data_IF_718694284821
#
_entry.id   IF_718694284821
#
_cell.length_a   1.000
_cell.length_b   1.000
_cell.length_c   1.000
_cell.angle_alpha   90.00
_cell.angle_beta   90.00
_cell.angle_gamma   90.00
#
_symmetry.space_group_name_H-M   'P 1'
#
loop_
_entity.id
_entity.type
_entity.pdbx_description
1 polymer ?
#
# COMPACT_ATOMS: atom_id res chain seq x y z
N UNK A 1 -7.04 -5.45 -29.11
CA UNK A 1 -5.77 -6.23 -28.40
C UNK A 1 -5.38 -5.23 -26.98
N UNK A 2 -5.30 -5.41 -25.79
CA UNK A 2 -4.77 -4.28 -25.09
C UNK A 2 -2.96 -3.94 -25.62
N UNK A 3 -2.76 -2.85 -25.50
CA UNK A 3 -1.77 -2.45 -25.20
C UNK A 3 -0.57 -3.14 -24.22
N UNK A 4 0.89 -3.46 -24.76
CA UNK A 4 1.08 -3.90 -23.47
C UNK A 4 2.68 -3.56 -23.55
N UNK A 5 2.94 -2.53 -22.90
CA UNK A 5 4.48 -1.90 -22.68
C UNK A 5 5.41 -2.52 -21.81
N UNK A 6 6.49 -2.40 -21.91
CA UNK A 6 7.70 -2.76 -21.00
C UNK A 6 8.03 -1.77 -20.34
N UNK A 7 7.65 -1.64 -18.93
CA UNK A 7 7.71 -0.73 -17.68
C UNK A 7 8.30 -1.01 -16.29
N UNK A 8 9.50 -0.29 -15.86
CA UNK A 8 9.55 -0.66 -14.61
C UNK A 8 8.37 -0.42 -13.62
N UNK A 9 8.38 -0.72 -12.68
CA UNK A 9 7.03 -0.56 -11.76
C UNK A 9 6.88 0.77 -10.93
N UNK A 10 8.02 1.61 -11.17
CA UNK A 10 8.18 3.06 -10.64
C UNK A 10 7.33 3.91 -11.97
N UNK A 11 7.70 3.38 -13.10
CA UNK A 11 7.11 3.78 -14.51
C UNK A 11 5.42 3.77 -14.01
N UNK A 12 5.41 2.38 -13.77
CA UNK A 12 3.89 1.64 -14.07
C UNK A 12 3.51 2.71 -13.05
N UNK A 13 3.47 2.82 -11.97
CA UNK A 13 3.15 4.05 -11.21
C UNK A 13 2.33 5.16 -11.75
N UNK A 14 3.62 5.92 -12.52
CA UNK A 14 3.10 7.43 -12.92
C UNK A 14 2.48 7.57 -14.08
N UNK A 15 2.53 6.18 -14.61
CA UNK A 15 1.51 6.16 -16.07
C UNK A 15 -0.17 5.61 -15.73
N UNK A 16 -0.21 4.63 -14.58
CA UNK A 16 -1.37 4.57 -14.13
C UNK A 16 -2.07 6.12 -13.68
N UNK A 17 -1.10 6.63 -12.75
CA UNK A 17 -1.90 8.09 -12.24
C UNK A 17 -2.98 8.64 -13.59
N UNK A 18 -1.72 9.13 -14.13
CA UNK A 18 -1.94 9.93 -15.21
C UNK A 18 -3.52 9.08 -16.48
N UNK A 19 -3.69 7.47 -16.22
CA UNK A 19 -4.77 6.86 -16.80
C UNK A 19 -5.64 6.57 -16.22
N UNK A 20 -5.76 6.57 -14.71
CA UNK A 20 -6.93 6.75 -13.77
C UNK A 20 -7.75 8.22 -13.42
N UNK A 21 -6.86 9.02 -14.29
CA UNK A 21 -7.21 10.70 -14.45
C UNK A 21 -7.19 11.33 -12.81
N UNK A 22 -5.92 10.82 -12.55
CA UNK A 22 -5.39 11.57 -11.26
C UNK A 22 -5.15 13.56 -11.27
N UNK A 23 -5.53 14.35 -10.44
CA UNK A 23 -5.72 15.18 -10.70
C UNK A 23 -4.36 16.58 -10.16
N UNK A 24 -3.63 15.33 -9.52
CA UNK A 24 -2.60 16.21 -8.93
C UNK A 24 -1.08 15.18 -8.30
N UNK A 25 0.22 15.16 -8.70
CA UNK A 25 1.43 14.75 -8.02
C UNK A 25 2.14 15.63 -7.45
N UNK A 26 2.02 15.50 -5.72
CA UNK A 26 2.92 16.81 -5.58
C UNK A 26 4.20 15.52 -4.80
N UNK A 27 5.01 16.05 -5.07
CA UNK A 27 6.47 14.76 -4.63
C UNK A 27 7.72 15.36 -4.41
N UNK A 28 8.35 14.99 -3.96
CA UNK A 28 10.08 14.71 -3.43
C UNK A 28 10.71 13.68 -3.82
N UNK A 29 11.78 13.87 -4.74
CA UNK A 29 12.26 12.71 -4.96
C UNK A 29 13.60 12.47 -4.13
N UNK A 30 13.47 11.09 -4.34
CA UNK A 30 14.30 10.22 -3.08
C UNK A 30 14.19 8.48 -3.72
N UNK A 31 15.73 8.07 -3.91
CA UNK A 31 15.87 7.00 -3.91
C UNK A 31 15.08 5.68 -3.52
N UNK A 32 14.16 4.41 -3.98
CA UNK A 32 14.57 4.33 -5.09
C UNK A 32 13.31 4.36 -5.95
N UNK A 33 12.67 5.44 -5.59
CA UNK A 33 11.49 6.01 -6.31
C UNK A 33 11.11 7.08 -7.43
N UNK A 34 12.50 7.60 -7.36
CA UNK A 34 12.79 8.75 -8.41
C UNK A 34 11.99 8.39 -9.77
N UNK A 35 11.87 7.55 -10.44
CA UNK A 35 10.93 7.17 -11.93
C UNK A 35 9.97 7.80 -11.60
N UNK A 36 9.11 7.62 -10.59
CA UNK A 36 7.42 8.19 -10.70
C UNK A 36 7.61 9.75 -11.10
N UNK A 37 8.63 10.27 -10.45
CA UNK A 37 8.39 12.07 -10.69
C UNK A 37 9.03 12.06 -12.17
N UNK A 38 9.94 11.46 -12.70
CA UNK A 38 10.59 11.85 -13.62
C UNK A 38 9.96 11.41 -14.98
N UNK A 39 9.33 9.65 -15.16
CA UNK A 39 8.61 9.68 -15.85
C UNK A 39 7.15 10.71 -16.19
N UNK A 40 6.38 10.98 -14.56
CA UNK A 40 5.69 12.29 -15.20
C UNK A 40 5.98 13.64 -15.67
N UNK A 41 7.42 13.26 -15.58
CA UNK A 41 7.71 15.09 -15.97
C UNK A 41 7.92 14.58 -17.45
N UNK A 42 8.50 13.74 -18.15
CA UNK A 42 8.83 13.12 -19.10
C UNK A 42 7.62 13.28 -19.82
N UNK A 43 6.29 12.56 -19.36
CA UNK A 43 4.71 12.39 -20.20
C UNK A 43 4.28 13.82 -20.20
N UNK A 44 4.44 15.01 -19.47
CA UNK A 44 4.07 16.37 -19.42
C UNK A 44 2.61 16.15 -19.69
N UNK A 45 2.00 15.52 -18.30
CA UNK A 45 0.78 15.30 -17.86
C UNK A 45 -0.44 16.36 -17.80
N UNK A 46 0.51 17.37 -17.50
CA UNK A 46 -0.41 19.02 -17.39
C UNK A 46 -0.12 19.39 -19.11
N UNK A 47 0.11 18.71 -20.33
CA UNK A 47 0.35 19.42 -21.21
C UNK A 47 -1.78 18.27 -21.58
N UNK A 48 -1.50 17.27 -21.59
CA UNK A 48 -2.48 16.38 -22.04
C UNK A 48 -3.68 15.90 -21.80
N UNK A 49 -3.55 16.19 -20.02
CA UNK A 49 -4.90 16.03 -19.41
C UNK A 49 -4.94 16.69 -18.32
N UNK A 50 -4.39 18.02 -18.08
CA UNK A 50 -4.36 19.14 -17.25
C UNK A 50 -4.06 18.72 -16.05
N UNK A 51 -3.48 17.45 -15.13
CA UNK A 51 -2.80 17.20 -14.28
C UNK A 51 -1.56 18.05 -13.70
N UNK A 52 -1.84 18.59 -12.97
CA UNK A 52 -0.99 19.15 -11.95
C UNK A 52 0.13 17.93 -11.72
N UNK A 53 2.00 18.52 -11.41
CA UNK A 53 2.87 17.54 -11.51
C UNK A 53 3.52 18.67 -10.66
N UNK A 54 4.10 18.77 -9.51
CA UNK A 54 4.90 19.37 -9.06
C UNK A 54 5.95 18.99 -8.14
N UNK A 55 7.23 19.24 -8.09
CA UNK A 55 8.21 18.91 -6.72
C UNK A 55 8.23 20.07 -5.87
N UNK A 56 7.96 19.47 -4.16
CA UNK A 56 7.74 20.05 -3.49
C UNK A 56 8.72 20.45 -3.12
N UNK A 57 9.59 21.75 -2.02
CA UNK A 57 10.91 21.42 -1.49
C UNK A 57 10.86 20.36 -0.44
N UNK A 58 10.24 19.31 0.10
CA UNK A 58 10.41 18.47 0.69
C UNK A 58 9.31 17.58 1.31
N UNK A 59 9.34 16.61 2.05
CA UNK A 59 8.05 15.43 2.12
C UNK A 59 7.07 16.34 2.70
N UNK A 60 7.53 16.95 3.91
CA UNK A 60 6.38 17.87 4.69
C UNK A 60 5.76 18.78 3.67
N UNK A 61 6.21 19.40 2.92
CA UNK A 61 5.99 20.35 1.90
C UNK A 61 4.55 19.30 1.12
N UNK A 62 5.09 18.36 0.35
CA UNK A 62 4.26 17.51 -0.19
C UNK A 62 3.37 16.38 0.38
N UNK A 63 3.15 16.51 1.59
CA UNK A 63 2.16 16.05 1.99
C UNK A 63 1.01 17.05 2.45
N UNK A 64 1.45 18.23 3.07
CA UNK A 64 0.31 19.13 3.20
C UNK A 64 -0.17 19.95 1.89
N UNK A 65 0.38 19.52 0.46
CA UNK A 65 0.01 20.25 -0.81
C UNK A 65 -1.05 18.69 -0.94
N UNK A 66 -0.80 17.62 -0.72
CA UNK A 66 -1.48 16.22 -0.62
C UNK A 66 -2.80 16.78 0.19
N UNK A 67 -3.03 17.37 1.45
CA UNK A 67 -4.22 17.17 2.32
C UNK A 67 -4.93 18.81 1.65
N UNK A 68 -4.51 19.48 1.50
CA UNK A 68 -4.70 20.86 0.72
C UNK A 68 -5.49 20.00 -0.92
N UNK A 69 -4.93 19.37 -1.68
CA UNK A 69 -5.20 19.21 -3.09
C UNK A 69 -6.67 18.00 -2.23
N UNK A 70 -6.31 17.04 -1.79
CA UNK A 70 -7.92 16.05 -1.57
C UNK A 70 -8.68 16.69 -0.84
N UNK A 71 -8.83 17.84 -0.16
CA UNK A 71 -9.89 18.95 1.20
C UNK A 71 -10.51 19.72 -0.46
N UNK A 72 -10.35 19.06 -1.30
CA UNK A 72 -10.87 19.99 -2.80
C UNK A 72 -11.69 19.17 -3.68
N UNK A 73 -11.75 17.78 -2.77
CA UNK A 73 -12.26 16.46 -3.45
C UNK A 73 -11.55 16.39 -4.69
N UNK A 74 -10.40 16.56 -5.07
CA UNK A 74 -9.57 15.90 -6.38
C UNK A 74 -8.69 14.53 -5.96
N UNK A 75 -8.35 13.84 -6.60
CA UNK A 75 -7.55 12.83 -6.57
C UNK A 75 -6.20 12.76 -6.79
N UNK A 76 -5.33 12.97 -6.02
CA UNK A 76 -4.27 13.55 -5.61
C UNK A 76 -3.17 12.71 -5.04
N UNK A 77 -1.59 12.30 -5.20
CA UNK A 77 -1.03 11.49 -4.82
C UNK A 77 0.18 11.94 -4.89
N UNK A 78 1.23 11.00 -3.78
CA UNK A 78 2.48 11.19 -3.45
C UNK A 78 3.05 9.71 -3.64
N UNK A 79 4.58 9.85 -4.17
CA UNK A 79 5.51 9.36 -3.58
C UNK A 79 6.37 9.46 -2.97
N UNK A 80 7.17 8.23 -2.35
CA UNK A 80 8.33 8.55 -1.22
C UNK A 80 8.91 7.31 -0.67
N UNK A 81 9.75 6.93 -0.17
CA UNK A 81 10.94 6.26 0.54
C UNK A 81 10.89 6.12 1.81
N UNK A 82 10.93 4.83 2.56
CA UNK A 82 11.14 5.00 4.19
C UNK A 82 11.29 5.95 5.09
N UNK A 83 12.56 7.13 5.05
CA UNK A 83 12.85 8.15 5.78
C UNK A 83 12.29 9.40 5.23
N UNK A 84 11.41 9.48 4.26
CA UNK A 84 10.38 10.55 3.62
C UNK A 84 8.68 10.05 4.15
N UNK A 85 8.87 9.07 3.90
CA UNK A 85 6.89 8.40 4.87
C UNK A 85 6.92 8.45 6.11
N UNK A 86 8.19 8.90 6.97
CA UNK A 86 8.57 9.22 8.03
C UNK A 86 7.96 10.60 8.30
N UNK A 87 8.82 11.55 7.39
CA UNK A 87 8.32 12.86 7.46
C UNK A 87 6.94 13.01 7.00
N UNK A 88 6.17 12.33 6.74
CA UNK A 88 4.81 12.41 5.97
C UNK A 88 4.08 12.30 7.07
N UNK A 89 4.18 11.36 8.36
CA UNK A 89 3.47 10.62 9.18
C UNK A 89 2.41 11.78 9.33
N UNK A 90 2.80 13.13 10.51
CA UNK A 90 2.25 13.98 10.67
C UNK A 90 0.80 14.54 9.90
N UNK A 91 1.00 14.66 8.21
CA UNK A 91 -0.12 15.26 7.70
C UNK A 91 -0.92 13.72 7.38
N UNK A 92 -0.17 12.79 6.94
CA UNK A 92 -0.92 11.68 7.27
C UNK A 92 -2.32 11.21 7.97
N UNK A 93 -1.95 11.25 9.34
CA UNK A 93 -2.34 10.92 10.68
C UNK A 93 -3.84 12.56 10.38
N UNK A 94 -3.34 13.81 9.80
CA UNK A 94 -4.21 15.21 9.60
C UNK A 94 -5.56 14.53 8.43
N UNK A 95 -4.74 13.96 7.14
CA UNK A 95 -5.62 13.27 6.27
C UNK A 95 -7.02 12.30 6.80
N UNK A 96 -6.57 11.22 7.44
CA UNK A 96 -7.41 10.63 8.68
C UNK A 96 -7.99 10.91 9.00
N UNK A 97 -7.49 11.85 10.04
CA UNK A 97 -8.72 12.86 11.07
C UNK A 97 -9.52 14.02 10.12
N UNK A 98 -9.42 14.05 8.88
CA UNK A 98 -10.53 14.74 8.09
C UNK A 98 -11.12 14.35 7.47
N UNK A 99 -10.72 12.66 7.29
CA UNK A 99 -11.28 11.91 6.22
C UNK A 99 -11.16 12.01 4.84
N UNK A 100 -9.96 12.39 4.75
CA UNK A 100 -9.45 13.04 3.38
C UNK A 100 -9.15 11.42 2.22
N UNK A 101 -9.36 11.46 1.29
CA UNK A 101 -9.25 10.44 0.09
C UNK A 101 -7.83 10.91 -0.46
N UNK A 102 -6.84 10.50 -0.75
CA UNK A 102 -5.96 10.34 -1.16
C UNK A 102 -4.13 9.31 -1.03
N UNK A 103 -3.59 9.30 -2.11
CA UNK A 103 -2.69 7.89 -2.34
C UNK A 103 -1.30 8.03 -2.11
N UNK A 104 -0.73 7.78 -1.39
CA UNK A 104 0.35 7.78 -0.66
C UNK A 104 1.44 6.58 -1.10
N UNK A 105 2.69 6.54 -1.88
CA UNK A 105 3.11 5.49 -2.64
C UNK A 105 4.61 5.57 -1.75
N UNK A 106 4.36 4.24 -0.91
CA UNK A 106 5.97 4.11 -0.35
C UNK A 106 7.03 2.68 -1.31
N UNK A 107 8.00 3.07 -1.57
CA UNK A 107 9.23 1.86 -2.52
C UNK A 107 10.06 1.82 -1.59
N UNK A 108 9.49 0.96 -0.43
CA UNK A 108 10.58 0.62 0.59
C UNK A 108 12.16 0.33 0.59
N UNK A 109 12.88 1.03 1.47
CA UNK A 109 14.19 0.75 1.46
C UNK A 109 14.88 0.63 2.66
N UNK A 110 16.05 -0.03 3.06
CA UNK A 110 16.99 -0.48 4.70
C UNK A 110 17.16 0.41 5.08
N UNK A 111 16.36 0.06 6.11
CA UNK A 111 16.90 1.31 7.42
C UNK A 111 17.32 0.53 8.54
N UNK A 112 17.06 1.25 9.76
CA UNK A 112 17.01 2.33 10.42
C UNK A 112 17.92 3.40 9.46
N UNK A 113 16.96 4.74 10.18
CA UNK A 113 18.20 5.90 10.02
C UNK A 113 17.67 6.06 8.38
N UNK A 114 19.12 6.82 7.96
CA UNK A 114 19.07 7.15 6.53
C UNK A 114 19.10 5.52 5.69
N UNK A 115 19.55 4.74 6.44
CA UNK A 115 19.62 3.22 6.16
C UNK A 115 20.09 2.90 4.49
N UNK A 116 19.97 2.41 3.57
CA UNK A 116 20.94 2.22 2.14
C UNK A 116 19.43 2.32 1.33
N UNK A 117 19.70 2.43 -0.08
CA UNK A 117 19.11 2.43 -0.92
C UNK A 117 18.41 1.28 -1.67
N UNK A 118 19.12 -0.11 -0.60
CA UNK A 118 18.71 -1.12 -1.34
C UNK A 118 17.57 -1.74 -0.79
N UNK A 119 16.39 -2.39 -1.23
CA UNK A 119 14.94 -3.01 -1.07
C UNK A 119 14.89 -3.59 0.34
N UNK A 120 13.98 -3.44 1.20
CA UNK A 120 13.74 -3.87 2.27
C UNK A 120 11.48 -3.86 2.15
N UNK A 121 11.25 -4.72 3.13
CA UNK A 121 9.65 -4.24 4.05
C UNK A 121 9.75 -4.13 5.22
N UNK A 122 10.41 -3.26 6.07
CA UNK A 122 10.90 -2.88 7.23
C UNK A 122 9.50 -1.76 7.33
N UNK A 123 8.70 -1.35 6.92
CA UNK A 123 7.75 -0.48 7.13
C UNK A 123 6.35 -0.67 7.60
N UNK A 124 6.87 -1.95 7.41
CA UNK A 124 5.13 -2.85 7.76
C UNK A 124 4.51 -2.01 8.77
N UNK A 125 4.91 -2.55 9.77
CA UNK A 125 4.79 -1.55 11.22
C UNK A 125 4.14 -0.19 11.01
N UNK A 126 4.67 0.89 10.10
CA UNK A 126 5.27 1.87 9.78
C UNK A 126 3.57 2.53 9.09
N UNK A 127 3.38 1.14 8.11
CA UNK A 127 1.85 1.54 7.48
C UNK A 127 0.40 0.71 8.27
N UNK A 128 1.10 -0.03 8.97
CA UNK A 128 -0.16 -0.66 9.30
C UNK A 128 -0.75 -0.51 10.58
N UNK A 129 0.42 -0.27 11.48
CA UNK A 129 -0.06 0.08 12.72
C UNK A 129 -0.08 1.32 13.29
N UNK A 130 -0.04 2.35 12.06
CA UNK A 130 -0.02 3.83 12.18
C UNK A 130 1.45 3.96 12.49
N UNK A 131 1.80 5.49 11.74
CA UNK A 131 3.63 5.85 11.76
C UNK A 131 3.34 7.19 12.37
N UNK A 132 2.17 8.44 12.12
CA UNK A 132 1.70 9.40 12.92
C UNK A 132 1.04 8.57 14.80
N UNK A 133 0.39 10.52 14.54
CA UNK A 133 -0.23 9.93 16.36
C UNK A 133 -2.21 9.66 16.39
N UNK A 134 -2.71 9.17 17.41
CA UNK A 134 -4.02 8.96 17.15
C UNK A 134 -4.92 7.31 16.63
N UNK A 135 -5.76 6.82 16.80
CA UNK A 135 -6.12 5.68 16.34
C UNK A 135 -6.68 5.37 14.76
N UNK A 136 -6.50 5.76 13.81
CA UNK A 136 -6.15 6.22 12.52
C UNK A 136 -5.50 4.58 11.91
N UNK A 137 -6.75 4.30 10.32
CA UNK A 137 -5.96 3.09 9.61
C UNK A 137 -5.72 4.31 8.33
N UNK A 138 -4.72 3.36 7.63
CA UNK A 138 -4.97 3.35 6.40
C UNK A 138 -5.17 2.10 5.98
N UNK A 139 -6.16 2.09 4.07
CA UNK A 139 -6.22 0.67 3.17
C UNK A 139 -4.29 0.63 2.66
N UNK A 140 -3.81 -0.53 2.88
CA UNK A 140 -2.51 -0.89 2.40
C UNK A 140 -2.43 -1.63 1.44
N UNK A 141 -1.77 -1.85 0.57
CA UNK A 141 -2.12 -2.14 -0.88
C UNK A 141 -0.89 -3.08 -1.15
N UNK A 142 -0.29 -4.06 -0.99
CA UNK A 142 1.29 -4.68 -1.31
C UNK A 142 1.35 -5.35 -3.08
N UNK A 143 1.81 -4.46 -3.69
CA UNK A 143 1.87 -5.08 -5.01
C UNK A 143 3.29 -6.04 -4.89
N UNK A 144 3.18 -7.08 -6.28
CA UNK A 144 3.91 -7.84 -6.52
C UNK A 144 4.60 -8.06 -7.51
N UNK A 145 4.17 -7.29 -8.89
CA UNK A 145 4.20 -7.30 -10.19
C UNK A 145 4.53 -6.04 -10.71
N UNK A 146 4.72 -5.53 -11.53
CA UNK A 146 5.03 -4.03 -12.30
C UNK A 146 3.55 -3.91 -12.81
N UNK A 147 2.30 -4.80 -12.88
CA UNK A 147 1.48 -4.93 -13.69
C UNK A 147 0.10 -4.79 -12.46
N UNK A 148 0.75 -5.05 -11.15
CA UNK A 148 0.11 -4.81 -9.90
C UNK A 148 0.25 -3.52 -9.18
N UNK A 149 1.17 -2.90 -9.43
CA UNK A 149 2.06 -1.44 -9.43
C UNK A 149 1.50 -0.53 -10.31
N UNK A 150 0.72 -0.78 -11.55
CA UNK A 150 -0.25 -0.01 -12.62
C UNK A 150 -1.89 -0.08 -11.86
N UNK A 151 -2.37 -1.58 -11.80
CA UNK A 151 -3.67 -1.61 -11.36
C UNK A 151 -4.17 -0.98 -10.15
N UNK A 152 -3.21 -0.89 -9.01
CA UNK A 152 -3.58 -0.53 -7.22
C UNK A 152 -3.16 0.77 -7.66
N UNK A 153 -3.05 1.79 -8.47
CA UNK A 153 -3.13 3.32 -8.28
C UNK A 153 -5.21 3.61 -8.49
N UNK A 154 -5.45 3.15 -9.91
CA UNK A 154 -6.77 2.94 -9.47
C UNK A 154 -7.51 2.66 -8.54
N UNK A 155 -7.17 1.24 -8.12
CA UNK A 155 -7.59 0.39 -7.03
C UNK A 155 -7.62 1.19 -5.53
N UNK A 156 -6.94 2.18 -4.98
CA UNK A 156 -6.46 2.71 -4.42
C UNK A 156 -7.57 4.30 -4.33
N UNK A 157 -7.50 4.53 -5.42
CA UNK A 157 -8.27 6.38 -5.63
C UNK A 157 -9.71 5.41 -5.10
N UNK A 158 -10.28 4.39 -5.84
CA UNK A 158 -12.00 3.88 -5.98
C UNK A 158 -11.82 3.46 -4.29
N UNK A 159 -10.86 2.99 -3.38
CA UNK A 159 -11.04 2.23 -1.66
C UNK A 159 -11.15 3.83 -1.34
N UNK A 160 -9.89 4.98 -1.58
CA UNK A 160 -9.71 6.26 -0.31
C UNK A 160 -11.83 6.53 -0.85
N UNK A 161 -11.63 7.18 -2.04
CA UNK A 161 -12.95 7.63 -2.11
C UNK A 161 -14.11 7.17 -1.52
N UNK A 162 -14.37 5.62 -1.79
CA UNK A 162 -15.36 5.17 -1.33
C UNK A 162 -15.94 5.01 0.02
N UNK A 163 -13.81 4.96 0.98
CA UNK A 163 -14.37 4.82 2.59
C UNK A 163 -13.81 5.85 2.81
N UNK A 164 -13.44 7.40 2.09
CA UNK A 164 -13.10 8.47 3.03
C UNK A 164 -11.64 8.34 3.40
N UNK A 165 -10.94 7.73 3.35
CA UNK A 165 -9.53 6.90 4.00
C UNK A 165 -8.22 7.15 3.25
N UNK A 166 -7.11 7.79 3.37
CA UNK A 166 -6.21 7.82 2.97
C UNK A 166 -5.37 6.41 2.60
N UNK A 167 -5.03 6.15 0.96
CA UNK A 167 -4.77 4.63 0.89
C UNK A 167 -3.11 4.79 1.06
N UNK A 168 -2.67 3.55 1.08
CA UNK A 168 -1.03 3.41 0.84
C UNK A 168 -0.39 2.45 -0.11
N UNK A 169 -0.05 2.28 -1.24
CA UNK A 169 0.66 1.35 -1.90
C UNK A 169 1.82 1.21 -1.37
N UNK A 170 2.27 0.25 -1.04
CA UNK A 170 3.77 -0.37 -0.09
C UNK A 170 3.90 -1.15 -0.92
N UNK A 171 5.02 -0.95 -1.86
CA UNK A 171 5.86 -1.59 -2.33
C UNK A 171 7.70 -1.93 -2.00
N UNK A 172 8.18 -2.92 -2.33
CA UNK A 172 9.79 -2.76 -2.32
C UNK A 172 10.50 -2.30 -3.08
N UNK A 173 11.85 -1.63 -3.34
CA UNK A 173 12.69 -1.48 -4.38
C UNK A 173 12.87 -2.31 -5.13
N UNK A 174 12.65 -3.95 -5.28
CA UNK A 174 12.65 -5.18 -6.43
C UNK A 174 11.85 -4.43 -6.95
N UNK A 175 10.40 -4.40 -6.76
CA UNK A 175 9.11 -4.37 -7.52
C UNK A 175 9.16 -3.07 -7.96
N UNK A 176 9.95 -1.92 -7.34
CA UNK A 176 9.71 -0.52 -8.27
C UNK A 176 10.98 -0.42 -9.54
N UNK A 177 11.97 -1.48 -8.89
CA UNK A 177 12.52 -1.52 -9.98
C UNK A 177 12.56 -2.49 -11.47
N UNK A 178 11.59 -3.85 -11.09
CA UNK A 178 11.68 -4.85 -11.68
C UNK A 178 10.74 -4.36 -13.19
N UNK A 179 11.67 -4.66 -13.90
CA UNK A 179 11.13 -4.22 -15.61
C UNK A 179 10.16 -5.50 -15.84
N UNK A 180 8.73 -5.79 -15.93
CA UNK A 180 7.82 -6.39 -17.02
C UNK A 180 6.94 -5.92 -17.82
N UNK A 181 6.20 -6.26 -18.66
CA UNK A 181 4.92 -6.40 -19.43
C UNK A 181 4.02 -5.72 -19.02
N UNK A 182 3.54 -4.72 -18.92
CA UNK A 182 2.43 -3.88 -18.12
C UNK A 182 1.37 -3.75 -19.44
N UNK A 183 -0.15 -4.43 -19.13
CA UNK A 183 -1.38 -4.38 -20.07
C UNK A 183 -1.64 -2.91 -19.38
N UNK A 184 -1.75 -2.10 -20.58
CA UNK A 184 -2.28 -0.36 -19.96
C UNK A 184 -3.87 -0.46 -20.43
N UNK A 185 -4.41 0.16 -19.45
CA UNK A 185 -5.83 0.57 -19.49
C UNK A 185 -6.27 1.55 -20.32
N UNK A 186 -7.41 1.71 -20.86
CA UNK A 186 -8.05 2.70 -21.73
C UNK A 186 -7.95 4.17 -20.25
N UNK A 187 -7.68 5.37 -21.26
CA UNK A 187 -7.42 6.63 -20.20
C UNK A 187 -8.57 7.03 -19.80
N UNK A 188 -8.70 7.46 -18.40
CA UNK A 188 -10.12 7.84 -17.91
C UNK A 188 -9.80 9.54 -17.64
N UNK A 189 -10.57 10.56 -18.22
CA UNK A 189 -10.57 11.55 -17.77
C UNK A 189 -10.75 12.14 -16.87
N UNK A 190 -10.09 13.05 -16.05
CA UNK A 190 -10.58 13.77 -14.96
C UNK A 190 -11.58 14.22 -14.51
N UNK A 191 -11.99 14.17 -13.41
CA UNK A 191 -13.62 14.58 -13.41
C UNK A 191 -14.01 16.10 -13.34
N UNK A 192 -14.89 16.40 -13.99
CA UNK A 192 -15.55 17.69 -14.09
C UNK A 192 -15.41 18.71 -12.25
N UNK A 193 -15.83 19.76 -12.57
CA UNK A 193 -16.54 20.01 -11.69
C UNK A 193 -18.05 19.66 -10.52
N UNK A 194 -18.46 19.49 -11.83
CA UNK A 194 -19.99 18.60 -11.68
C UNK A 194 -19.75 17.43 -11.01
N UNK A 195 -18.91 16.53 -11.46
CA UNK A 195 -18.46 15.19 -11.01
C UNK A 195 -17.72 15.55 -9.51
N UNK A 196 -16.84 15.90 -9.40
CA UNK A 196 -16.37 16.46 -8.68
C UNK A 196 -16.85 16.74 -6.82
N UNK A 197 -18.16 17.31 -6.92
CA UNK A 197 -19.20 18.00 -6.57
C UNK A 197 -20.43 16.44 -6.16
N UNK A 198 -20.95 15.39 -7.29
CA UNK A 198 -20.99 14.49 -7.11
C UNK A 198 -20.31 13.51 -6.17
N UNK A 199 -19.19 12.75 -6.72
CA UNK A 199 -18.24 12.15 -5.48
C UNK A 199 -17.85 12.57 -4.45
N UNK A 200 -17.71 13.93 -4.33
CA UNK A 200 -17.22 14.40 -3.12
C UNK A 200 -17.64 15.83 -2.64
N UNK A 201 -19.64 15.08 -2.21
CA UNK A 201 -19.75 16.33 -2.12
C UNK A 201 -19.63 17.02 -0.39
N UNK A 202 -18.71 16.55 -0.09
CA UNK A 202 -18.56 17.13 1.36
C UNK A 202 -16.92 18.31 1.09
N UNK A 203 -16.37 18.29 -0.25
CA UNK A 203 -15.37 19.08 -0.42
C UNK A 203 -15.33 20.59 -0.57
N UNK A 204 -14.34 21.07 0.08
CA UNK A 204 -14.14 22.61 0.11
C UNK A 204 -14.15 23.11 -1.43
N UNK A 205 -15.35 23.27 -2.06
CA UNK A 205 -14.92 23.62 -3.43
C UNK A 205 -15.74 25.16 -3.48
N UNK A 206 -15.87 26.25 -2.27
CA UNK A 206 -16.60 27.43 -1.94
C UNK A 206 -18.47 27.18 -1.92
N UNK A 207 -18.42 28.32 -1.55
CA UNK A 207 -19.99 28.91 -1.33
C UNK A 207 -20.49 29.37 -2.29
N UNK A 208 -21.48 29.05 -2.63
CA UNK A 208 -22.73 29.02 -3.64
C UNK A 208 -24.17 29.69 -3.12
N UNK A 209 -25.35 30.18 -4.02
CA UNK A 209 -26.62 30.13 -3.61
C UNK A 209 -26.63 29.10 -2.36
N UNK A 210 -26.79 28.07 -3.45
CA UNK A 210 -27.10 26.42 -3.19
C UNK A 210 -26.36 25.56 -2.06
N UNK A 211 -25.43 26.14 -1.98
CA UNK A 211 -24.66 25.28 -1.21
C UNK A 211 -23.86 26.24 0.19
N UNK A 212 -23.78 25.84 1.25
CA UNK A 212 -23.20 26.43 2.27
C UNK A 212 -21.79 26.26 1.98
N UNK A 213 -20.59 26.56 2.58
CA UNK A 213 -19.25 26.86 2.90
C UNK A 213 -19.08 25.54 3.70
N UNK A 214 -17.81 24.46 3.00
CA UNK A 214 -17.08 23.24 4.05
C UNK A 214 -16.17 23.59 4.70
N UNK A 215 -15.97 23.39 5.63
CA UNK A 215 -14.46 23.62 6.40
C UNK A 215 -13.71 22.09 6.70
N UNK A 216 -12.51 22.24 5.91
CA UNK A 216 -12.19 20.89 6.25
C UNK A 216 -10.74 20.73 7.61
N UNK A 217 -11.15 20.03 8.16
CA UNK A 217 -10.00 20.20 9.85
C UNK A 217 -9.69 19.23 10.39
N UNK A 218 -9.15 18.70 11.14
CA UNK A 218 -8.74 17.35 11.52
C UNK A 218 -8.83 18.56 13.23
N UNK A 219 -8.84 19.42 13.87
CA UNK A 219 -8.73 19.82 14.85
C UNK A 219 -10.09 19.98 15.59
N UNK A 220 -10.52 19.21 17.22
CA UNK A 220 -11.41 19.63 17.56
C UNK A 220 -10.77 19.58 18.89
N UNK A 221 -11.30 20.25 19.86
CA UNK A 221 -10.94 20.54 21.07
C UNK A 221 -11.66 20.37 22.02
N UNK A 222 -12.90 19.98 21.74
CA UNK A 222 -14.00 19.13 22.78
C UNK A 222 -13.48 17.89 22.85
N UNK A 223 -13.15 17.18 23.88
CA UNK A 223 -12.59 15.19 24.14
C UNK A 223 -14.63 14.68 23.62
N UNK A 224 -15.60 15.22 24.20
CA UNK A 224 -16.19 14.34 23.95
C UNK A 224 -16.58 14.34 22.19
N UNK A 225 -16.67 15.04 21.99
CA UNK A 225 -17.01 15.07 20.32
C UNK A 225 -15.75 14.84 19.62
N UNK A 226 -14.16 14.61 20.03
CA UNK A 226 -13.48 13.87 19.17
C UNK A 226 -13.43 12.79 19.99
N UNK A 227 -13.96 12.13 20.70
CA UNK A 227 -14.03 10.64 21.11
C UNK A 227 -15.51 9.88 19.89
N UNK A 228 -16.60 10.75 19.96
CA UNK A 228 -17.60 10.45 19.20
C UNK A 228 -17.09 9.88 17.85
N UNK A 229 -15.83 10.85 17.00
CA UNK A 229 -15.35 10.78 15.97
C UNK A 229 -14.47 9.76 15.87
N UNK A 230 -13.67 9.29 16.92
CA UNK A 230 -12.75 8.10 17.04
C UNK A 230 -13.90 6.89 16.88
N UNK A 231 -14.63 6.85 17.60
CA UNK A 231 -15.78 5.66 17.70
C UNK A 231 -16.25 5.46 16.08
N UNK A 232 -16.76 7.05 14.93
CA UNK A 232 -17.31 6.85 14.17
C UNK A 232 -16.54 6.50 13.13
N UNK A 233 -14.55 6.36 12.97
CA UNK A 233 -13.45 5.83 12.50
C UNK A 233 -13.77 4.65 12.71
N UNK A 234 -13.82 3.86 13.92
CA UNK A 234 -13.70 2.61 14.10
C UNK A 234 -15.01 1.74 13.74
N UNK A 235 -15.93 2.20 13.18
CA UNK A 235 -17.11 1.88 12.90
C UNK A 235 -16.96 1.59 11.48
N UNK A 236 -15.66 2.64 10.73
CA UNK A 236 -15.87 2.62 9.19
C UNK A 236 -14.59 1.57 9.14
N UNK A 237 -13.62 1.37 9.95
CA UNK A 237 -12.47 0.25 9.89
C UNK A 237 -13.37 -0.92 9.81
N UNK A 238 -13.81 -1.55 10.79
CA UNK A 238 -14.80 -2.62 10.77
C UNK A 238 -15.31 -3.02 9.70
N UNK A 239 -16.17 -1.77 8.89
CA UNK A 239 -16.84 -1.84 7.46
C UNK A 239 -15.56 -2.60 6.82
N UNK A 240 -14.46 -1.86 6.71
CA UNK A 240 -13.51 -2.32 5.81
C UNK A 240 -12.55 -3.60 5.98
N UNK A 241 -12.67 -3.88 6.96
CA UNK A 241 -12.30 -5.16 7.75
C UNK A 241 -12.57 -6.22 7.22
N UNK A 242 -14.11 -6.06 7.19
CA UNK A 242 -14.78 -6.87 6.69
C UNK A 242 -15.18 -7.47 5.33
N UNK A 243 -15.39 -6.34 4.46
CA UNK A 243 -15.00 -6.05 3.22
C UNK A 243 -14.41 -6.07 2.37
N UNK A 244 -12.64 -5.62 2.40
CA UNK A 244 -11.75 -5.95 1.51
C UNK A 244 -10.43 -6.72 1.51
N UNK A 245 -10.80 -7.24 2.76
CA UNK A 245 -9.92 -8.13 2.53
C UNK A 245 -8.96 -8.78 1.23
N UNK A 246 -7.95 -9.07 1.05
CA UNK A 246 -7.73 -9.63 -0.06
C UNK A 246 -5.88 -10.22 -0.25
N UNK A 247 -6.32 -11.30 -0.88
CA UNK A 247 -5.37 -11.97 -0.94
C UNK A 247 -5.26 -12.85 -2.08
N UNK A 248 -3.88 -13.76 -2.60
CA UNK A 248 -3.67 -14.66 -3.59
C UNK A 248 -3.43 -16.05 -3.05
N UNK A 249 -3.97 -17.12 -3.19
CA UNK A 249 -3.69 -18.08 -2.61
C UNK A 249 -3.10 -19.07 -4.14
N UNK A 250 -1.59 -19.78 -2.78
CA UNK A 250 -0.91 -20.44 -4.19
C UNK A 250 -0.70 -22.20 -3.44
N UNK A 251 -1.21 -23.05 -3.97
CA UNK A 251 -1.16 -24.60 -3.61
C UNK A 251 -1.48 -24.31 -2.27
N UNK A 252 -2.26 -23.98 -1.51
CA UNK A 252 -2.84 -23.79 -0.22
C UNK A 252 -4.12 -25.01 0.14
N UNK A 253 -4.69 -25.93 -0.45
CA UNK A 253 -6.18 -26.54 -0.63
C UNK A 253 -5.30 -28.07 -0.25
N UNK A 254 -4.24 -28.20 -0.18
CA UNK A 254 -3.76 -29.23 0.63
C UNK A 254 -2.68 -29.02 1.25
N UNK A 255 -2.03 -28.05 1.43
CA UNK A 255 -0.88 -27.77 2.62
C UNK A 255 -1.25 -28.01 3.54
N UNK A 256 0.09 -28.68 4.18
CA UNK A 256 0.36 -29.12 5.43
C UNK A 256 1.01 -27.55 6.48
N UNK A 257 1.88 -27.26 5.19
CA UNK A 257 2.74 -25.66 6.13
C UNK A 257 2.20 -24.76 5.03
N UNK A 258 2.27 -23.36 5.94
CA UNK A 258 2.08 -22.29 4.90
C UNK A 258 2.96 -21.57 5.25
N UNK A 259 3.22 -20.76 3.94
CA UNK A 259 4.27 -19.12 3.97
C UNK A 259 3.22 -18.37 3.88
N UNK A 260 3.63 -17.22 4.61
CA UNK A 260 2.81 -15.92 4.53
C UNK A 260 4.32 -14.92 3.95
N UNK A 261 3.62 -14.22 2.56
CA UNK A 261 5.17 -13.54 1.94
C UNK A 261 3.99 -12.26 1.66
N UNK A 262 4.52 -11.25 1.38
CA UNK A 262 4.57 -10.05 0.24
C UNK A 262 5.35 -9.27 -0.27
N UNK A 263 4.68 -8.79 -1.32
CA UNK A 263 5.56 -8.24 -2.35
C UNK A 263 6.82 -8.98 -3.24
N UNK A 264 8.01 -8.81 -3.47
CA UNK A 264 8.96 -9.19 -4.04
C UNK A 264 9.17 -10.80 -3.19
N UNK A 265 9.15 -10.84 -1.76
CA UNK A 265 9.32 -11.98 -0.74
C UNK A 265 8.07 -12.99 -1.63
N UNK A 266 7.34 -13.19 -2.24
CA UNK A 266 6.00 -13.78 -2.54
C UNK A 266 6.41 -14.43 -3.84
N UNK A 267 7.23 -13.72 -4.52
CA UNK A 267 7.62 -14.45 -5.79
C UNK A 267 8.81 -15.39 -5.37
N UNK A 268 9.78 -14.43 -4.38
CA UNK A 268 10.82 -15.87 -4.04
C UNK A 268 10.35 -17.38 -3.31
N UNK A 269 9.28 -17.03 -2.47
CA UNK A 269 8.63 -18.33 -1.81
C UNK A 269 7.72 -18.81 -3.06
N UNK A 270 7.48 -18.96 -4.30
CA UNK A 270 6.44 -19.70 -5.34
C UNK A 270 7.85 -20.46 -5.41
N UNK A 271 9.35 -20.07 -5.73
CA UNK A 271 9.63 -21.16 -6.04
C UNK A 271 10.20 -21.64 -5.07
N UNK A 272 11.01 -21.39 -3.68
CA UNK A 272 10.97 -21.93 -2.74
C UNK A 272 9.67 -23.59 -2.38
N UNK A 273 8.55 -23.44 -2.53
CA UNK A 273 7.74 -23.66 -2.63
C UNK A 273 7.61 -24.96 -3.58
N UNK A 274 7.74 -24.38 -4.65
CA UNK A 274 7.79 -25.60 -5.55
C UNK A 274 8.88 -27.05 -5.36
N UNK A 275 10.08 -26.04 -5.21
CA UNK A 275 11.11 -27.02 -4.64
C UNK A 275 10.59 -28.10 -3.49
N UNK A 276 10.05 -27.55 -2.95
CA UNK A 276 9.76 -27.88 -1.47
C UNK A 276 8.28 -29.32 -1.44
N UNK A 277 8.00 -29.10 -2.43
CA UNK A 277 7.02 -29.87 -2.92
C UNK A 277 7.23 -31.10 -3.61
N UNK A 278 8.18 -30.82 -4.69
CA UNK A 278 9.49 -32.10 -5.29
C UNK A 278 10.03 -32.93 -4.31
N UNK A 279 10.33 -32.47 -3.08
CA UNK A 279 11.12 -33.27 -2.33
C UNK A 279 9.97 -34.05 -1.31
N UNK A 280 8.19 -33.93 -1.21
CA UNK A 280 7.29 -34.28 -0.35
C UNK A 280 7.11 -33.17 0.24
N UNK A 281 7.36 -32.31 0.49
CA UNK A 281 6.13 -31.22 1.34
C UNK A 281 5.73 -30.64 1.06
N UNK A 282 4.29 -30.53 1.41
CA UNK A 282 3.17 -29.81 0.92
C UNK A 282 3.07 -28.92 2.01
N UNK A 283 3.37 -27.75 0.89
CA UNK A 283 3.55 -26.20 1.84
C UNK A 283 2.42 -25.30 0.38
N UNK A 284 1.69 -24.36 1.02
CA UNK A 284 1.31 -23.37 0.35
C UNK A 284 2.29 -21.96 0.87
N UNK A 285 1.21 -20.94 0.05
CA UNK A 285 1.30 -19.54 0.48
C UNK A 285 0.12 -18.67 0.27
N UNK A 286 -0.19 -18.41 1.10
CA UNK A 286 -1.02 -17.00 1.70
C UNK A 286 -0.17 -15.77 0.75
N UNK A 287 -0.28 -14.97 0.12
CA UNK A 287 -0.02 -13.87 -0.14
C UNK A 287 -0.72 -12.22 -0.07
N UNK A 288 -0.64 -11.71 1.30
CA UNK A 288 -1.48 -10.70 1.15
C UNK A 288 -1.12 -9.54 0.02
N UNK A 289 -2.41 -9.32 -0.26
CA UNK A 289 -2.64 -7.90 -1.30
C UNK A 289 -3.04 -6.90 -0.80
N UNK A 290 -3.64 -7.23 0.91
CA UNK A 290 -3.97 -5.83 1.42
C UNK A 290 -3.52 -6.62 2.50
N UNK A 291 -2.53 -5.15 3.28
CA UNK A 291 -1.86 -5.64 4.49
C UNK A 291 -2.14 -5.16 5.49
N UNK A 292 -3.14 -3.82 5.15
CA UNK A 292 -4.50 -3.20 5.70
C UNK A 292 -5.57 -3.08 4.96
N UNK A 293 -6.86 -3.79 5.79
CA UNK A 293 -7.04 -4.71 6.30
C UNK A 293 -6.49 -6.08 5.82
N UNK A 294 -5.71 -6.86 6.92
CA UNK A 294 -4.94 -8.06 6.63
C UNK A 294 -5.89 -9.31 6.25
N UNK A 295 -5.42 -10.49 5.49
CA UNK A 295 -6.56 -11.38 5.01
C UNK A 295 -6.25 -12.50 6.26
N UNK A 296 -7.05 -12.39 7.27
CA UNK A 296 -7.17 -13.16 8.77
C UNK A 296 -8.08 -14.15 8.14
N UNK A 297 -9.42 -13.45 7.50
CA UNK A 297 -10.07 -14.85 6.59
C UNK A 297 -9.76 -15.98 6.69
N UNK A 298 -8.22 -15.47 5.17
CA UNK A 298 -8.00 -16.32 4.33
C UNK A 298 -7.00 -17.30 5.36
N UNK A 299 -6.04 -16.84 5.85
CA UNK A 299 -5.12 -17.39 6.66
C UNK A 299 -6.18 -18.54 7.88
N UNK A 300 -6.92 -18.02 8.18
CA UNK A 300 -7.81 -18.57 9.82
C UNK A 300 -8.64 -20.04 9.34
N UNK A 301 -8.80 -19.76 7.79
CA UNK A 301 -9.50 -20.73 7.38
C UNK A 301 -8.55 -22.34 7.26
N UNK A 302 -7.29 -21.91 6.99
CA UNK A 302 -6.04 -22.88 6.54
C UNK A 302 -5.73 -23.37 7.82
N UNK A 303 -5.52 -23.00 9.26
CA UNK A 303 -5.11 -23.12 10.41
C UNK A 303 -5.53 -24.75 10.94
N UNK A 304 -6.81 -24.79 10.83
CA UNK A 304 -7.07 -26.36 11.25
C UNK A 304 -6.15 -27.39 10.66
N UNK A 305 -5.91 -26.98 9.07
CA UNK A 305 -5.39 -27.65 8.60
C UNK A 305 -4.00 -28.05 8.95
N UNK A 306 -2.89 -27.29 9.27
CA UNK A 306 -1.23 -26.63 9.44
C UNK A 306 -0.58 -27.09 10.42
N UNK A 307 0.15 -27.56 9.76
CA UNK A 307 1.66 -27.96 11.18
C UNK A 307 1.97 -26.90 11.52
N UNK A 308 2.33 -25.84 10.80
CA UNK A 308 3.04 -24.73 10.90
C UNK A 308 2.42 -23.78 10.05
N UNK A 309 3.20 -22.26 10.68
CA UNK A 309 3.02 -21.39 9.50
C UNK A 309 4.32 -20.38 9.65
N UNK A 310 5.00 -20.10 8.34
CA UNK A 310 6.35 -19.45 8.54
C UNK A 310 5.68 -17.88 8.20
N UNK A 311 6.23 -17.01 8.52
CA UNK A 311 6.58 -15.48 7.95
C UNK A 311 7.75 -15.35 7.48
N UNK A 312 7.62 -14.80 5.65
CA UNK A 312 9.20 -14.56 5.06
C UNK A 312 9.08 -13.49 4.76
N UNK A 313 10.13 -12.01 5.45
CA UNK A 313 10.02 -10.94 4.97
C UNK A 313 11.09 -10.29 5.03
N UNK A 314 11.43 -9.06 4.15
CA UNK A 314 12.73 -8.55 4.43
C UNK A 314 13.11 -6.86 5.20
N UNK A 315 12.67 -7.84 6.49
CA UNK A 315 12.60 -7.24 8.17
C UNK A 315 12.91 -8.33 8.87
N UNK A 316 12.93 -7.74 10.25
CA UNK A 316 13.19 -8.45 11.49
C UNK A 316 12.45 -9.66 11.80
N UNK A 317 11.39 -9.63 11.20
CA UNK A 317 9.43 -9.89 12.12
C UNK A 317 8.73 -9.15 12.16
N UNK A 318 8.15 -8.85 11.33
CA UNK A 318 6.73 -7.55 11.52
C UNK A 318 5.48 -7.94 11.00
N UNK A 319 5.09 -7.99 9.90
CA UNK A 319 3.86 -9.57 9.98
C UNK A 319 3.88 -10.22 10.57
N UNK A 320 4.41 -11.44 10.94
CA UNK A 320 4.80 -12.29 12.00
C UNK A 320 3.63 -12.01 13.41
N UNK A 321 3.76 -10.92 13.46
CA UNK A 321 2.69 -10.67 14.42
C UNK A 321 1.70 -11.14 14.12
N UNK A 322 1.08 -9.81 12.99
CA UNK A 322 -0.54 -10.67 12.53
C UNK A 322 -0.81 -11.88 12.23
N UNK A 323 0.09 -12.20 11.77
CA UNK A 323 0.18 -13.85 12.04
C UNK A 323 -0.26 -14.59 13.04
N UNK A 324 0.59 -14.47 14.33
CA UNK A 324 0.67 -15.07 15.94
C UNK A 324 -0.75 -14.61 15.66
N UNK A 325 -1.14 -13.12 15.92
CA UNK A 325 -2.76 -13.01 15.73
C UNK A 325 -3.68 -13.70 15.67
N UNK A 326 -3.84 -14.09 14.53
CA UNK A 326 -4.83 -14.93 13.43
C UNK A 326 -4.70 -16.57 14.10
N UNK A 327 -3.12 -16.68 14.34
CA UNK A 327 -3.21 -18.15 14.36
C UNK A 327 -3.48 -18.58 16.10
N UNK A 328 -3.61 -17.65 17.14
CA UNK A 328 -4.00 -17.81 18.36
C UNK A 328 -3.36 -19.13 19.06
N UNK A 329 -1.97 -19.22 18.59
CA UNK A 329 -1.66 -20.51 19.51
C UNK A 329 -1.96 -21.73 19.15
N UNK A 330 -2.94 -22.06 17.95
CA UNK A 330 -3.73 -23.18 17.43
C UNK A 330 -2.73 -23.87 16.65
N UNK A 331 -1.78 -22.85 16.07
CA UNK A 331 -0.70 -23.67 14.95
C UNK A 331 0.80 -22.82 15.60
N UNK A 332 1.93 -23.91 15.35
CA UNK A 332 3.28 -22.91 15.79
C UNK A 332 3.55 -21.79 14.55
N UNK A 333 3.68 -20.74 15.07
CA UNK A 333 4.40 -19.56 14.15
C UNK A 333 5.96 -19.00 13.90
N UNK A 334 6.45 -19.39 13.11
CA UNK A 334 7.99 -18.75 12.85
C UNK A 334 7.91 -17.78 11.70
N UNK A 335 9.18 -17.06 11.98
CA UNK A 335 9.88 -15.93 10.80
C UNK A 335 11.10 -16.67 10.26
N UNK A 336 11.34 -16.23 9.11
CA UNK A 336 12.33 -15.70 8.29
C UNK A 336 12.45 -14.92 7.55
N UNK A 337 13.68 -13.78 7.94
CA UNK A 337 13.98 -12.94 7.13
C UNK A 337 15.14 -12.09 6.52
N UNK A 338 15.38 -11.52 5.78
CA UNK A 338 16.62 -10.76 5.70
C UNK A 338 16.43 -9.23 5.87
N UNK A 339 17.73 -8.53 6.20
CA UNK A 339 17.48 -7.16 7.10
C UNK A 339 18.56 -6.40 6.02
N UNK A 340 18.87 -5.12 6.48
CA UNK A 340 19.61 -3.70 5.84
C UNK A 340 19.58 -3.69 4.33
N UNK A 341 18.59 -4.56 3.69
CA UNK A 341 18.98 -4.15 1.96
C UNK A 341 19.10 -5.57 1.57
N UNK A 342 19.23 -6.79 2.58
CA UNK A 342 19.70 -8.28 1.60
C UNK A 342 18.19 -8.65 1.20
N UNK A 343 18.40 -9.40 -0.12
CA UNK A 343 17.12 -9.90 -0.46
C UNK A 343 17.53 -11.75 -0.55
N UNK A 344 16.30 -12.45 0.34
CA UNK A 344 16.82 -13.84 0.34
C UNK A 344 16.70 -14.49 -1.13
N UNK A 345 17.33 -15.57 -0.95
CA UNK A 345 17.06 -16.18 -2.73
C UNK A 345 16.29 -17.19 -2.39
N UNK A 346 15.59 -18.07 -3.42
CA UNK A 346 14.89 -19.54 -3.05
C UNK A 346 15.62 -20.33 -2.42
N UNK A 347 16.60 -20.50 -1.95
CA UNK A 347 17.21 -21.67 -1.55
C UNK A 347 17.36 -21.55 -0.14
N UNK A 348 17.58 -20.25 0.19
CA UNK A 348 17.48 -19.78 1.34
C UNK A 348 16.24 -20.40 2.12
N UNK A 349 15.23 -19.51 1.65
CA UNK A 349 13.87 -19.94 1.88
C UNK A 349 13.67 -21.28 1.84
N UNK A 350 13.96 -22.32 1.19
CA UNK A 350 13.74 -23.35 1.02
C UNK A 350 14.45 -24.41 1.91
N UNK A 351 15.47 -23.44 2.68
CA UNK A 351 16.65 -24.12 3.95
C UNK A 351 15.56 -24.12 5.37
N UNK A 352 15.04 -22.62 5.11
CA UNK A 352 14.19 -22.22 6.10
C UNK A 352 13.14 -23.12 6.21
N UNK A 353 12.72 -23.72 5.30
CA UNK A 353 10.92 -24.35 5.20
C UNK A 353 11.48 -25.69 5.66
N UNK A 354 12.80 -26.47 5.52
CA UNK A 354 12.94 -27.47 5.99
C UNK A 354 13.67 -27.59 7.37
N UNK A 355 14.33 -26.77 7.99
CA UNK A 355 14.71 -26.43 8.78
C UNK A 355 13.92 -26.25 10.36
N UNK A 356 12.72 -25.21 10.15
CA UNK A 356 11.99 -24.58 10.58
C UNK A 356 10.52 -25.24 10.54
N UNK A 357 9.88 -25.75 9.38
CA UNK A 357 8.79 -26.56 9.11
C UNK A 357 8.70 -27.81 9.64
N UNK A 358 9.82 -28.61 9.56
CA UNK A 358 9.76 -30.10 9.56
C UNK A 358 10.29 -30.08 11.11
#
# INVERSE_FOLDING_TARGET
MAEKILLKGNEAIALAAIHCGCDGYFGYPITPQSEVMETLMAEMPWEKTGMVVLQAESETASINMIYAGAATGKRVMTSSSSPGISLMCEGISYMAGAELPALVVNVQRGGPGLGTIQPAQADYFQAVKGGGHGDYKLIVLAPSTAQEMYDFVGKAFELAFKYRIPTMILADGVIGQLMEKVEIHEQKPRWTKEEVLEHAPWAATGKTADRERHIITSLELDSAKQEKFNIHLQEKYRTIEENEQRCEEYKTEDAEYLLVAFGSTARICKTAIDRARENGMKVGLIRPITLWPFPEKAIDRCVPHLKGIMSVELNAGQMVEDIRLVANGRVPVCHFGRMGGMIASPDEVYEAIVKQLK
#
